data_IF_981726113848
#
_entry.id   IF_981726113848
#
_cell.length_a   1.000
_cell.length_b   1.000
_cell.length_c   1.000
_cell.angle_alpha   90.00
_cell.angle_beta   90.00
_cell.angle_gamma   90.00
#
_symmetry.space_group_name_H-M   'P 1'
#
loop_
_entity.id
_entity.type
_entity.pdbx_description
1 polymer ?
#
# COMPACT_ATOMS: atom_id res chain seq x y z
N UNK A 1 -27.52 -21.54 -14.87
CA UNK A 1 -27.81 -21.72 -13.39
C UNK A 1 -26.23 -21.03 -12.95
N UNK A 2 -26.06 -20.68 -11.93
CA UNK A 2 -27.15 -19.99 -11.36
C UNK A 2 -25.71 -18.43 -10.28
N UNK A 3 -26.54 -17.60 -10.04
CA UNK A 3 -26.30 -16.01 -10.06
C UNK A 3 -25.15 -15.81 -9.34
N UNK A 4 -24.23 -15.19 -9.52
CA UNK A 4 -23.52 -13.92 -8.59
C UNK A 4 -24.28 -13.58 -7.38
N UNK A 5 -24.27 -13.50 -6.53
CA UNK A 5 -24.73 -12.67 -5.03
C UNK A 5 -23.85 -12.03 -4.72
N UNK A 6 -24.73 -10.74 -4.92
CA UNK A 6 -23.02 -9.56 -4.55
C UNK A 6 -23.54 -9.96 -2.63
N UNK A 7 -22.62 -9.53 -2.37
CA UNK A 7 -22.78 -9.45 -0.70
C UNK A 7 -22.54 -8.13 -0.11
N UNK A 8 -23.30 -7.57 0.57
CA UNK A 8 -23.51 -6.16 1.39
C UNK A 8 -23.00 -5.19 1.38
N UNK A 9 -22.48 -4.11 1.44
CA UNK A 9 -22.54 -3.08 2.31
C UNK A 9 -22.93 -3.15 3.84
N UNK A 10 -21.65 -3.06 4.56
CA UNK A 10 -22.10 -3.62 6.43
C UNK A 10 -22.12 -2.02 6.65
N UNK A 11 -23.96 -1.68 6.96
CA UNK A 11 -24.07 -0.18 7.52
C UNK A 11 -23.62 -0.71 8.88
N UNK A 12 -23.20 0.24 9.28
CA UNK A 12 -22.50 0.79 10.47
C UNK A 12 -23.61 1.23 11.50
N UNK A 13 -23.71 0.15 12.24
CA UNK A 13 -25.16 0.36 13.53
C UNK A 13 -23.98 0.49 14.91
N UNK A 14 -24.25 2.32 15.24
CA UNK A 14 -23.45 2.26 16.55
C UNK A 14 -24.38 1.88 17.37
N UNK A 15 -23.66 0.91 18.00
CA UNK A 15 -24.70 -0.03 18.91
C UNK A 15 -24.30 0.46 20.45
N UNK A 16 -25.48 1.65 21.29
CA UNK A 16 -25.33 2.35 22.04
C UNK A 16 -25.67 0.96 23.38
N UNK A 17 -24.65 0.38 23.86
CA UNK A 17 -25.01 -0.37 24.62
C UNK A 17 -23.35 -0.85 25.58
N UNK A 18 -23.89 -1.11 27.20
CA UNK A 18 -22.64 -1.36 28.01
C UNK A 18 -22.21 -2.46 27.36
N UNK A 19 -20.65 -2.35 27.71
CA UNK A 19 -19.96 -3.32 26.62
C UNK A 19 -19.84 -4.30 27.85
N UNK A 20 -19.87 -5.61 27.52
CA UNK A 20 -20.34 -6.64 29.16
C UNK A 20 -19.12 -7.22 29.46
N UNK A 21 -18.91 -7.44 30.53
CA UNK A 21 -17.67 -8.08 31.67
C UNK A 21 -17.13 -9.35 30.88
N UNK A 22 -15.61 -8.53 30.42
CA UNK A 22 -15.44 -9.76 30.04
C UNK A 22 -14.21 -9.69 28.10
N UNK A 23 -15.26 -8.36 27.60
CA UNK A 23 -14.60 -8.29 26.48
C UNK A 23 -13.83 -7.23 26.27
N UNK A 24 -13.11 -8.15 25.99
CA UNK A 24 -10.88 -6.87 25.84
C UNK A 24 -11.46 -6.43 24.25
N UNK A 25 -11.21 -5.39 23.95
CA UNK A 25 -11.98 -4.97 22.23
C UNK A 25 -10.02 -5.13 22.22
N UNK A 26 -9.84 -5.81 20.82
CA UNK A 26 -8.78 -6.43 20.27
C UNK A 26 -7.89 -5.08 19.99
N UNK A 27 -6.72 -4.88 20.39
CA UNK A 27 -5.91 -3.43 20.03
C UNK A 27 -6.38 -3.03 18.60
N UNK A 28 -6.55 -1.50 18.22
CA UNK A 28 -6.49 -1.46 16.70
C UNK A 28 -5.18 -0.94 16.48
N UNK A 29 -4.67 -2.05 15.55
CA UNK A 29 -3.51 -1.09 15.18
C UNK A 29 -3.25 -0.24 14.08
N UNK A 30 -3.35 1.17 14.51
CA UNK A 30 -3.66 2.31 14.00
C UNK A 30 -2.21 2.46 13.36
N UNK A 31 -2.01 2.66 11.79
CA UNK A 31 -0.73 2.81 11.72
C UNK A 31 0.17 4.05 12.20
N UNK A 32 1.39 4.34 12.17
CA UNK A 32 1.86 5.49 12.89
C UNK A 32 2.01 6.74 12.20
N UNK A 33 1.96 6.75 11.34
CA UNK A 33 1.40 7.70 10.42
C UNK A 33 0.00 8.94 10.64
N UNK A 34 -0.94 7.84 11.22
CA UNK A 34 -2.19 8.79 10.96
C UNK A 34 -1.85 9.67 12.76
N UNK A 35 -0.73 8.87 13.51
CA UNK A 35 -0.78 9.54 14.75
C UNK A 35 0.19 10.88 14.67
N UNK A 36 0.84 10.69 14.00
CA UNK A 36 2.37 10.90 13.61
C UNK A 36 2.09 12.58 12.76
N UNK A 37 0.73 12.15 11.65
CA UNK A 37 0.76 13.27 10.76
C UNK A 37 -0.90 13.75 11.29
N UNK A 38 -1.25 14.26 12.17
CA UNK A 38 -2.75 14.44 12.49
C UNK A 38 -3.49 15.83 11.48
N UNK A 39 -3.83 16.24 12.10
CA UNK A 39 -5.21 17.64 10.73
C UNK A 39 -3.85 18.39 10.85
N UNK A 40 -3.98 19.60 10.08
CA UNK A 40 -3.27 20.51 10.13
C UNK A 40 -3.58 21.95 10.38
N UNK A 41 -3.13 22.58 11.45
CA UNK A 41 -3.68 23.76 11.41
C UNK A 41 -3.38 25.05 11.73
N UNK A 42 -1.78 25.08 10.49
CA UNK A 42 -1.06 26.37 10.14
C UNK A 42 -0.16 25.81 9.30
N UNK A 43 -0.05 27.21 8.59
CA UNK A 43 1.32 27.24 7.49
C UNK A 43 1.94 26.43 7.55
N UNK A 44 2.37 26.97 8.54
CA UNK A 44 4.32 26.16 8.98
C UNK A 44 4.10 24.85 8.94
N UNK A 45 3.27 24.24 10.05
CA UNK A 45 2.84 22.29 9.66
C UNK A 45 2.65 22.08 8.18
N UNK A 46 1.91 22.99 7.53
CA UNK A 46 1.74 22.33 5.89
C UNK A 46 3.06 22.92 5.68
N UNK A 47 3.30 23.69 5.67
CA UNK A 47 5.26 23.27 4.97
C UNK A 47 5.85 22.24 5.42
N UNK A 48 5.66 22.32 6.91
CA UNK A 48 6.78 20.64 7.18
C UNK A 48 6.09 19.38 6.58
N UNK A 49 5.05 19.63 6.32
CA UNK A 49 4.21 17.74 5.75
C UNK A 49 4.62 17.78 4.14
N UNK A 50 4.73 19.87 4.25
CA UNK A 50 5.37 19.26 2.62
C UNK A 50 6.58 18.68 1.89
N UNK A 51 7.49 19.32 3.29
CA UNK A 51 8.99 18.87 2.98
C UNK A 51 9.21 17.60 3.39
N UNK A 52 8.45 16.89 4.03
CA UNK A 52 8.95 15.30 4.51
C UNK A 52 8.04 14.51 3.62
N UNK A 53 6.66 15.15 2.58
CA UNK A 53 6.19 14.45 1.40
C UNK A 53 7.57 14.35 0.99
N UNK A 54 7.80 15.74 0.27
CA UNK A 54 8.73 15.21 -1.13
C UNK A 54 9.95 14.45 -0.63
N UNK A 55 10.63 14.68 0.46
CA UNK A 55 11.79 13.94 1.08
C UNK A 55 11.62 12.42 0.64
N UNK A 56 10.13 12.28 1.20
CA UNK A 56 10.09 10.14 1.12
C UNK A 56 9.39 10.42 0.01
N UNK A 57 8.88 11.14 -1.12
CA UNK A 57 8.32 10.53 -2.13
C UNK A 57 9.98 10.26 -2.93
N UNK A 58 10.88 10.59 -2.73
CA UNK A 58 12.21 10.20 -3.67
C UNK A 58 12.24 9.15 -3.42
N UNK A 59 12.44 8.75 -1.86
CA UNK A 59 12.28 7.35 -1.38
C UNK A 59 11.66 5.98 -2.03
N UNK A 60 10.14 6.69 -1.93
CA UNK A 60 9.21 5.68 -2.72
C UNK A 60 9.40 5.84 -3.93
N UNK A 61 10.17 6.52 -5.19
CA UNK A 61 10.20 6.48 -6.34
C UNK A 61 10.65 5.86 -6.67
N UNK A 62 12.40 5.65 -6.24
CA UNK A 62 13.16 4.60 -6.01
C UNK A 62 12.83 3.32 -5.95
N UNK A 63 12.28 3.05 -4.65
CA UNK A 63 11.70 1.87 -4.45
C UNK A 63 10.85 1.52 -5.55
N UNK A 64 9.95 2.06 -5.54
CA UNK A 64 8.96 1.37 -6.43
C UNK A 64 9.31 1.21 -7.88
N UNK A 65 10.37 2.16 -8.37
CA UNK A 65 10.95 1.87 -10.03
C UNK A 65 12.14 0.29 -9.70
N UNK A 66 12.97 0.01 -8.63
CA UNK A 66 13.38 -1.43 -8.04
C UNK A 66 12.43 -2.81 -8.62
N UNK A 67 11.28 -2.26 -7.87
CA UNK A 67 10.28 -3.23 -7.60
C UNK A 67 9.40 -3.60 -8.97
N UNK A 68 8.95 -2.39 -9.44
CA UNK A 68 8.82 -2.47 -10.74
C UNK A 68 9.73 -3.25 -12.04
N UNK A 69 11.19 -3.06 -12.05
CA UNK A 69 11.87 -3.64 -12.49
C UNK A 69 12.08 -4.76 -12.45
N UNK A 70 11.69 -5.34 -11.18
CA UNK A 70 12.37 -6.90 -10.77
C UNK A 70 11.00 -7.68 -10.89
N UNK A 71 9.54 -6.82 -10.94
CA UNK A 71 8.23 -7.64 -11.08
C UNK A 71 8.31 -8.03 -12.96
N UNK A 72 8.71 -6.58 -13.84
CA UNK A 72 9.14 -6.89 -15.26
C UNK A 72 9.63 -8.37 -15.45
N UNK A 73 11.03 -8.70 -14.46
CA UNK A 73 11.76 -9.88 -14.74
C UNK A 73 11.14 -11.19 -14.21
N UNK A 74 9.82 -11.31 -14.04
CA UNK A 74 9.20 -12.07 -13.22
C UNK A 74 8.20 -12.36 -14.47
N UNK A 75 7.62 -11.10 -14.88
CA UNK A 75 6.81 -11.73 -16.04
C UNK A 75 7.64 -12.01 -17.44
N UNK A 76 8.94 -12.04 -17.62
CA UNK A 76 9.83 -12.41 -18.65
C UNK A 76 9.54 -13.81 -18.08
N UNK A 77 10.26 -14.37 -17.00
CA UNK A 77 10.56 -15.28 -16.89
C UNK A 77 9.17 -16.45 -16.96
N UNK A 78 8.15 -15.99 -16.61
CA UNK A 78 6.37 -16.77 -16.53
C UNK A 78 6.60 -16.90 -18.05
N UNK A 79 6.46 -15.71 -19.17
CA UNK A 79 6.80 -15.88 -20.81
C UNK A 79 7.31 -17.49 -21.32
N UNK A 80 8.79 -17.27 -20.49
CA UNK A 80 9.64 -18.36 -20.92
C UNK A 80 9.35 -19.46 -20.16
N UNK A 81 9.08 -19.66 -19.47
CA UNK A 81 7.92 -20.64 -18.44
C UNK A 81 6.62 -21.33 -19.21
N UNK A 82 6.29 -20.62 -19.58
CA UNK A 82 5.03 -21.14 -20.72
C UNK A 82 5.29 -21.22 -21.98
N UNK A 83 6.29 -20.63 -22.68
CA UNK A 83 6.83 -21.70 -23.74
C UNK A 83 7.27 -23.15 -23.58
N UNK A 84 8.55 -23.15 -22.79
CA UNK A 84 9.22 -24.64 -22.23
C UNK A 84 8.03 -25.70 -22.24
N UNK A 85 6.77 -25.19 -20.81
CA UNK A 85 5.80 -26.00 -21.31
C UNK A 85 5.34 -26.16 -22.25
N UNK A 86 5.52 -25.71 -23.42
CA UNK A 86 4.77 -25.73 -25.08
C UNK A 86 5.35 -26.73 -25.54
N UNK A 87 6.67 -26.76 -25.75
CA UNK A 87 7.63 -26.69 -26.84
C UNK A 87 8.74 -27.97 -26.22
N UNK A 88 8.68 -28.12 -24.76
CA UNK A 88 9.85 -29.15 -23.86
C UNK A 88 9.25 -30.70 -24.06
N UNK A 89 10.08 -31.51 -24.03
CA UNK A 89 9.87 -33.01 -22.99
C UNK A 89 11.22 -32.55 -21.97
N UNK A 90 11.17 -31.70 -22.14
CA UNK A 90 12.35 -31.75 -20.55
C UNK A 90 12.00 -31.43 -19.06
N UNK A 91 11.43 -32.27 -18.28
CA UNK A 91 10.88 -31.93 -17.23
C UNK A 91 12.30 -31.17 -16.23
N UNK A 92 13.11 -31.10 -16.37
CA UNK A 92 14.73 -31.06 -15.08
C UNK A 92 14.95 -29.40 -15.53
N UNK A 93 14.61 -28.87 -16.98
CA UNK A 93 14.76 -27.55 -17.04
C UNK A 93 13.21 -26.69 -16.98
N UNK A 94 12.35 -27.47 -16.51
CA UNK A 94 11.03 -26.78 -16.19
C UNK A 94 11.32 -26.71 -14.33
N UNK A 95 12.21 -27.71 -13.65
CA UNK A 95 11.91 -27.90 -12.36
C UNK A 95 12.98 -26.95 -11.99
N UNK A 96 13.91 -26.56 -12.68
CA UNK A 96 15.38 -25.68 -12.68
C UNK A 96 14.62 -24.42 -12.47
N UNK A 97 14.00 -23.91 -13.55
CA UNK A 97 13.46 -22.63 -13.97
C UNK A 97 12.11 -22.30 -12.60
N UNK A 98 11.34 -23.19 -12.13
CA UNK A 98 10.36 -22.88 -11.45
C UNK A 98 11.17 -22.85 -9.77
N UNK A 99 12.00 -23.34 -9.55
CA UNK A 99 12.77 -23.13 -8.49
C UNK A 99 13.73 -21.91 -7.96
N UNK A 100 14.19 -21.39 -9.28
CA UNK A 100 14.84 -20.17 -9.54
C UNK A 100 13.62 -18.90 -9.62
N UNK A 101 12.05 -19.29 -9.75
CA UNK A 101 11.49 -18.14 -9.70
C UNK A 101 10.84 -18.04 -8.39
N UNK A 102 10.28 -19.33 -7.65
CA UNK A 102 10.05 -19.22 -6.55
C UNK A 102 11.00 -18.58 -5.74
N UNK A 103 12.73 -19.06 -5.43
CA UNK A 103 13.46 -18.38 -5.03
C UNK A 103 13.67 -16.69 -4.70
N UNK A 104 13.51 -16.57 -6.06
CA UNK A 104 13.64 -14.72 -6.20
C UNK A 104 12.24 -14.06 -6.02
N UNK A 105 11.18 -14.80 -6.15
CA UNK A 105 9.78 -14.42 -5.55
C UNK A 105 9.46 -14.23 -3.90
N UNK A 106 10.21 -15.55 -3.53
CA UNK A 106 10.09 -15.20 -1.67
C UNK A 106 11.34 -14.51 -1.09
N UNK A 107 12.27 -13.79 -1.78
CA UNK A 107 13.45 -13.28 -1.40
C UNK A 107 13.51 -12.38 -0.60
N UNK A 108 13.62 -12.51 1.05
CA UNK A 108 13.72 -11.72 1.95
C UNK A 108 13.41 -10.45 1.69
N UNK A 109 14.82 -9.35 0.96
CA UNK A 109 15.32 -8.54 0.70
C UNK A 109 14.22 -7.96 -0.50
N UNK A 110 14.27 -8.82 -1.53
CA UNK A 110 12.85 -8.22 -2.19
C UNK A 110 11.11 -8.14 -1.45
N UNK A 111 10.65 -8.86 -0.86
CA UNK A 111 9.96 -8.98 0.28
C UNK A 111 9.98 -7.70 1.12
N UNK A 112 11.22 -7.67 1.76
CA UNK A 112 11.05 -6.12 3.06
C UNK A 112 11.24 -5.00 2.01
N UNK A 113 11.61 -4.89 0.85
CA UNK A 113 11.47 -3.70 -0.33
C UNK A 113 10.03 -3.51 -0.73
N UNK A 114 9.35 -3.96 -1.06
CA UNK A 114 7.89 -4.26 -0.99
C UNK A 114 7.03 -3.89 -0.36
N UNK A 115 7.37 -3.98 0.99
CA UNK A 115 6.58 -3.57 2.33
C UNK A 115 6.41 -2.08 2.58
N UNK A 116 7.92 -1.81 2.58
CA UNK A 116 8.88 -0.70 2.55
C UNK A 116 7.58 0.56 1.86
N UNK A 117 7.76 0.39 0.14
CA UNK A 117 6.73 0.76 -0.85
C UNK A 117 5.48 0.95 -0.56
N UNK A 118 4.77 -0.19 -0.34
CA UNK A 118 3.48 0.01 0.53
C UNK A 118 3.39 0.65 1.55
N UNK A 119 3.89 0.91 2.30
CA UNK A 119 4.20 1.86 3.87
C UNK A 119 4.20 3.10 3.26
N UNK A 120 5.55 3.41 2.22
CA UNK A 120 5.73 4.27 1.60
C UNK A 120 4.28 5.48 1.40
N UNK A 121 3.79 4.64 0.15
CA UNK A 121 2.53 5.00 -0.30
C UNK A 121 1.88 5.34 0.54
N UNK A 122 1.25 4.40 1.21
CA UNK A 122 -0.20 4.70 2.37
C UNK A 122 0.72 6.28 2.95
N UNK A 123 1.20 6.24 3.63
CA UNK A 123 1.87 7.47 4.54
C UNK A 123 1.91 8.46 3.23
N UNK A 124 2.36 8.61 2.19
CA UNK A 124 2.50 9.90 1.38
C UNK A 124 1.01 9.99 1.22
N UNK A 125 -0.13 9.35 0.88
CA UNK A 125 -1.47 9.44 0.71
C UNK A 125 -1.90 10.36 1.24
N UNK A 126 -1.63 9.76 2.54
CA UNK A 126 -2.08 10.58 3.93
C UNK A 126 -1.69 11.45 4.40
N UNK A 127 -0.37 12.08 4.03
CA UNK A 127 0.25 13.42 4.15
C UNK A 127 -0.03 14.54 3.24
N UNK A 128 -0.75 13.72 1.86
CA UNK A 128 -0.85 14.82 0.82
C UNK A 128 -2.72 15.01 1.20
N UNK A 129 -3.42 13.64 1.51
CA UNK A 129 -4.53 14.12 1.82
C UNK A 129 -4.54 15.19 2.96
N UNK A 130 -3.98 15.38 4.29
CA UNK A 130 -4.32 16.43 5.06
C UNK A 130 -3.47 17.91 4.59
N UNK A 131 -2.42 17.68 3.77
CA UNK A 131 -2.11 19.11 2.86
C UNK A 131 -3.22 19.66 1.93
N UNK A 132 -4.10 19.21 1.32
CA UNK A 132 -5.17 19.00 0.65
C UNK A 132 -5.81 19.27 1.38
N UNK A 133 -6.70 18.72 2.18
CA UNK A 133 -7.72 19.43 2.95
C UNK A 133 -7.39 20.49 3.76
N UNK A 134 -6.21 20.85 4.15
CA UNK A 134 -5.70 22.45 4.64
C UNK A 134 -6.19 23.43 3.72
N UNK A 135 -5.46 23.11 2.43
CA UNK A 135 -5.70 24.09 1.66
C UNK A 135 -7.05 24.53 1.09
N UNK A 136 -7.95 23.26 0.91
CA UNK A 136 -9.71 23.23 0.97
C UNK A 136 -10.00 24.68 1.80
N UNK A 137 -9.63 24.20 2.44
CA UNK A 137 -10.21 24.73 4.05
C UNK A 137 -10.19 26.32 4.11
N UNK A 138 -8.56 26.50 3.69
CA UNK A 138 -7.63 28.06 4.07
C UNK A 138 -8.80 28.72 2.72
N UNK A 139 -8.81 28.24 1.55
CA UNK A 139 -8.90 29.02 0.37
C UNK A 139 -10.57 29.74 0.89
N UNK A 140 -11.56 28.76 1.03
CA UNK A 140 -13.07 29.22 1.66
C UNK A 140 -13.11 30.22 2.57
N UNK A 141 -11.72 30.19 3.45
CA UNK A 141 -11.87 31.14 4.71
C UNK A 141 -12.10 32.65 3.85
N UNK A 142 -10.54 32.62 2.99
CA UNK A 142 -10.08 33.80 3.02
C UNK A 142 -11.21 34.24 1.41
N UNK A 143 -12.00 33.85 1.06
CA UNK A 143 -12.88 34.24 0.09
C UNK A 143 -14.59 34.72 0.86
N UNK A 144 -14.37 34.61 2.42
CA UNK A 144 -15.52 35.01 2.75
C UNK A 144 -15.60 36.41 3.56
N UNK A 145 -14.19 37.29 3.25
CA UNK A 145 -13.72 38.52 3.31
C UNK A 145 -13.96 39.17 2.33
#
# INVERSE_FOLDING_TARGET
MLAYVSERAEERKILTGAIPVGHIPKPRVVADYIIKYPEIHSVEDREQYKAVFNDQYLEYKELHREITATLIKFQELDSMMSQLINNSRSPERIMDLMKTYDQKKNDPHFLEKKERCEYLKAKLSHIKMRIHDFDRNFTVKDSNY
#
